data_IF_715032200326
#
_entry.id   IF_715032200326
#
_cell.length_a   1.000
_cell.length_b   1.000
_cell.length_c   1.000
_cell.angle_alpha   90.00
_cell.angle_beta   90.00
_cell.angle_gamma   90.00
#
_symmetry.space_group_name_H-M   'P 1'
#
loop_
_entity.id
_entity.type
_entity.pdbx_description
1 polymer ?
#
# COMPACT_ATOMS: atom_id res chain seq x y z
N UNK A 1 -6.16 -19.18 9.18
CA UNK A 1 -4.92 -19.39 9.58
C UNK A 1 -4.26 -18.28 10.66
N UNK A 2 -4.10 -17.17 9.83
CA UNK A 2 -3.75 -15.89 10.38
C UNK A 2 -4.41 -15.81 12.13
N UNK A 3 -5.63 -15.76 11.94
CA UNK A 3 -6.63 -15.31 13.15
C UNK A 3 -6.06 -16.56 14.23
N UNK A 4 -5.92 -18.03 14.29
CA UNK A 4 -5.69 -18.26 15.44
C UNK A 4 -4.51 -18.82 16.22
N UNK A 5 -3.14 -17.78 15.00
CA UNK A 5 -2.07 -16.96 15.21
C UNK A 5 -1.88 -15.87 16.30
N UNK A 6 -2.70 -14.69 15.80
CA UNK A 6 -3.29 -13.71 16.56
C UNK A 6 -3.32 -13.91 18.02
N UNK A 7 -3.89 -15.03 18.55
CA UNK A 7 -5.20 -15.04 19.94
C UNK A 7 -4.01 -15.94 20.44
N UNK A 8 -2.76 -16.51 20.06
CA UNK A 8 -1.87 -16.85 20.43
C UNK A 8 -0.84 -15.92 21.14
N UNK A 9 -0.21 -15.53 19.72
CA UNK A 9 0.62 -14.21 20.41
C UNK A 9 0.16 -13.15 21.74
N UNK A 10 1.26 -12.67 22.24
CA UNK A 10 0.87 -11.78 24.14
C UNK A 10 0.96 -10.62 23.30
N UNK A 11 1.77 -10.29 22.17
CA UNK A 11 1.52 -9.00 21.70
C UNK A 11 0.81 -9.01 20.36
N UNK A 12 -0.17 -7.92 19.83
CA UNK A 12 0.09 -7.52 18.54
C UNK A 12 -0.36 -5.77 18.02
N UNK A 13 0.46 -5.67 16.68
CA UNK A 13 1.12 -4.42 16.39
C UNK A 13 -0.12 -4.60 15.30
N UNK A 14 -0.96 -3.20 14.88
CA UNK A 14 -1.51 -2.91 13.65
C UNK A 14 -0.91 -1.96 12.97
N UNK A 15 0.20 -2.05 11.84
CA UNK A 15 0.12 -1.04 10.54
C UNK A 15 -0.95 -0.55 10.00
N UNK A 16 -0.93 0.90 10.35
CA UNK A 16 -2.10 2.03 9.80
C UNK A 16 -1.70 2.87 8.20
N UNK A 17 -0.69 3.16 8.03
CA UNK A 17 0.15 3.75 7.42
C UNK A 17 0.35 3.67 6.77
N UNK A 18 0.04 1.74 5.40
CA UNK A 18 0.51 1.71 4.27
C UNK A 18 -1.41 1.77 3.28
N UNK A 19 -1.93 1.03 4.02
CA UNK A 19 -3.58 1.63 3.62
C UNK A 19 -4.87 1.84 4.33
N UNK A 20 -5.55 2.23 3.34
CA UNK A 20 -6.76 2.66 4.28
C UNK A 20 -7.27 1.78 4.84
N UNK A 21 -7.72 1.22 6.25
CA UNK A 21 -8.54 0.36 6.89
C UNK A 21 -9.89 0.60 6.92
N UNK A 22 -10.83 0.23 6.25
CA UNK A 22 -12.16 0.39 5.73
C UNK A 22 -13.00 -0.11 7.64
N UNK A 23 -12.58 -0.29 8.70
CA UNK A 23 -12.43 -1.03 10.17
C UNK A 23 -11.70 -0.18 10.63
N UNK A 24 -12.47 0.26 11.77
CA UNK A 24 -12.29 0.93 12.96
C UNK A 24 -11.23 -0.10 13.73
N UNK A 25 -9.88 0.27 14.39
CA UNK A 25 -8.82 -0.34 15.78
C UNK A 25 -9.91 -1.21 16.39
N UNK A 26 -10.78 -0.71 17.16
CA UNK A 26 -12.12 -1.36 17.82
C UNK A 26 -12.72 -2.33 17.38
N UNK A 27 -13.01 -1.95 16.24
CA UNK A 27 -13.86 -3.56 15.97
C UNK A 27 -13.12 -4.80 15.36
N UNK A 28 -12.15 -4.36 15.05
CA UNK A 28 -11.11 -5.39 15.06
C UNK A 28 -10.24 -6.23 16.16
N UNK A 29 -9.58 -5.36 17.83
CA UNK A 29 -9.95 -5.86 18.92
C UNK A 29 -10.75 -6.46 19.39
N UNK A 30 -12.42 -6.43 19.04
CA UNK A 30 -13.44 -7.20 19.45
C UNK A 30 -13.52 -8.33 18.35
N UNK A 31 -13.03 -8.73 16.96
CA UNK A 31 -12.99 -9.25 16.17
C UNK A 31 -12.19 -10.43 16.65
N UNK A 32 -10.89 -9.61 17.21
CA UNK A 32 -9.28 -10.35 17.82
C UNK A 32 -9.78 -11.53 19.25
N UNK A 33 -10.23 -10.38 20.24
CA UNK A 33 -10.36 -10.76 21.24
C UNK A 33 -8.92 -10.36 22.40
N UNK A 34 -8.25 -9.67 21.19
CA UNK A 34 -7.11 -8.97 21.63
C UNK A 34 -6.68 -7.32 21.94
N UNK A 35 -5.91 -6.44 22.33
CA UNK A 35 -5.81 -5.74 22.69
C UNK A 35 -4.89 -5.18 21.68
N UNK A 36 -4.70 -4.70 20.50
CA UNK A 36 -3.84 -4.04 18.92
C UNK A 36 -3.34 -2.61 19.45
N UNK A 37 -2.20 -2.58 19.41
CA UNK A 37 -1.20 -1.38 19.32
C UNK A 37 -0.93 -1.00 18.01
N UNK A 38 -1.71 0.26 17.81
CA UNK A 38 -1.67 0.62 16.46
C UNK A 38 -0.01 1.04 15.95
N UNK A 39 0.79 0.50 15.33
CA UNK A 39 1.93 1.15 14.56
C UNK A 39 2.21 2.12 13.98
N UNK A 40 2.45 3.59 14.18
CA UNK A 40 2.62 4.56 12.88
C UNK A 40 3.96 4.19 12.10
N UNK A 41 4.12 5.41 11.29
CA UNK A 41 5.44 5.27 10.50
C UNK A 41 6.53 4.96 10.73
N UNK A 42 6.71 6.12 11.88
CA UNK A 42 7.94 6.36 12.68
C UNK A 42 8.26 5.03 13.74
N UNK A 43 7.13 4.53 14.32
CA UNK A 43 7.50 3.25 15.26
C UNK A 43 7.70 2.03 14.36
N UNK A 44 7.47 1.79 12.61
CA UNK A 44 7.66 1.16 12.12
C UNK A 44 9.54 1.12 11.37
N UNK A 45 9.29 2.36 10.95
CA UNK A 45 10.95 2.49 10.33
C UNK A 45 12.21 2.76 11.32
N UNK A 46 11.61 3.69 12.38
CA UNK A 46 12.55 3.65 13.07
C UNK A 46 12.40 3.07 14.61
N UNK A 47 11.16 2.94 15.40
CA UNK A 47 11.07 2.48 16.53
C UNK A 47 10.81 0.64 16.50
N UNK A 48 11.26 0.22 15.26
CA UNK A 48 10.94 -1.19 15.69
C UNK A 48 12.04 -1.71 16.35
N UNK A 49 12.49 -1.50 16.67
CA UNK A 49 13.90 -1.71 18.09
C UNK A 49 13.02 -2.75 18.66
N UNK A 50 12.16 -1.98 20.04
CA UNK A 50 11.17 -2.17 20.86
C UNK A 50 10.10 -3.49 21.04
N UNK A 51 10.16 -3.27 19.42
CA UNK A 51 8.93 -4.78 19.05
C UNK A 51 9.79 -6.07 18.66
N UNK A 52 10.93 -5.66 18.31
CA UNK A 52 11.70 -6.71 18.06
C UNK A 52 12.32 -7.39 19.36
N UNK A 53 12.82 -6.48 20.58
CA UNK A 53 13.51 -7.22 21.63
C UNK A 53 12.08 -7.61 21.97
N UNK A 54 10.86 -7.12 22.67
CA UNK A 54 9.74 -8.09 22.72
C UNK A 54 9.58 -9.27 22.11
N UNK A 55 10.24 -9.40 21.04
CA UNK A 55 9.47 -10.53 20.18
C UNK A 55 10.75 -11.52 20.14
N UNK A 56 12.16 -11.40 21.19
CA UNK A 56 13.28 -12.63 20.86
C UNK A 56 12.41 -13.02 22.88
N UNK A 57 11.68 -12.45 23.60
CA UNK A 57 11.52 -13.13 24.80
C UNK A 57 9.70 -13.72 24.36
N UNK A 58 8.95 -13.13 23.72
CA UNK A 58 7.29 -13.23 23.56
C UNK A 58 7.25 -13.60 22.22
N UNK A 59 5.71 -13.95 21.84
CA UNK A 59 4.85 -14.43 20.89
C UNK A 59 4.59 -13.13 20.20
N UNK A 60 5.13 -12.12 19.14
CA UNK A 60 4.86 -10.68 18.74
C UNK A 60 4.02 -10.90 17.26
N UNK A 61 2.56 -11.08 17.35
CA UNK A 61 2.37 -10.48 15.72
C UNK A 61 2.33 -9.54 14.78
N UNK A 62 2.60 -9.11 14.06
CA UNK A 62 2.56 -7.99 13.20
C UNK A 62 1.43 -7.79 12.19
N UNK A 63 0.36 -7.35 11.97
CA UNK A 63 -0.82 -7.04 11.07
C UNK A 63 -0.46 -5.68 10.43
N UNK A 64 -0.41 -6.33 8.37
CA UNK A 64 -0.24 -5.25 7.52
C UNK A 64 -1.57 -5.62 7.07
N UNK A 65 -1.99 -4.06 6.47
CA UNK A 65 -3.17 -4.24 5.29
C UNK A 65 -2.91 -4.94 4.42
N UNK A 66 -3.53 -6.16 3.16
CA UNK A 66 -2.82 -6.85 2.23
C UNK A 66 -1.96 -8.23 2.69
N UNK A 67 -1.00 -7.66 1.76
CA UNK A 67 0.29 -8.66 1.67
C UNK A 67 1.31 -7.88 2.56
N UNK A 68 2.39 -8.78 2.88
CA UNK A 68 3.29 -8.25 3.81
C UNK A 68 4.69 -8.17 2.79
N UNK A 69 4.53 -8.54 1.82
CA UNK A 69 5.41 -8.45 0.61
C UNK A 69 4.84 -7.73 -0.68
N UNK A 70 4.36 -7.09 -0.55
CA UNK A 70 3.19 -6.93 -1.86
C UNK A 70 4.00 -5.71 -2.21
N UNK A 71 4.15 -4.50 -1.81
CA UNK A 71 4.40 -2.90 -2.06
C UNK A 71 4.35 -2.41 -0.77
N UNK A 72 5.55 -2.83 -0.12
CA UNK A 72 5.86 -2.36 1.48
C UNK A 72 7.17 -2.81 1.73
N UNK A 73 7.90 -1.90 2.86
CA UNK A 73 9.23 -1.98 3.49
C UNK A 73 9.29 -2.93 4.45
N UNK A 74 8.46 -3.75 4.22
CA UNK A 74 8.52 -5.12 5.61
C UNK A 74 9.60 -6.17 5.47
N UNK A 75 10.20 -5.59 4.18
CA UNK A 75 11.17 -6.78 3.92
C UNK A 75 12.63 -6.32 4.72
N UNK A 76 12.28 -5.08 4.84
CA UNK A 76 13.50 -4.42 5.98
C UNK A 76 13.52 -4.86 7.09
N UNK A 77 12.42 -5.11 7.78
CA UNK A 77 11.75 -5.81 9.25
C UNK A 77 12.61 -7.14 9.36
N UNK A 78 12.00 -7.76 8.48
CA UNK A 78 12.55 -9.43 8.39
C UNK A 78 14.21 -9.80 8.65
N UNK A 79 14.87 -8.34 8.02
CA UNK A 79 16.49 -8.66 7.85
C UNK A 79 16.70 -8.44 9.24
N UNK A 80 16.11 -7.27 9.90
CA UNK A 80 16.46 -6.69 11.60
C UNK A 80 16.12 -7.63 12.30
N UNK A 81 14.96 -8.62 12.06
CA UNK A 81 14.40 -9.78 12.84
C UNK A 81 15.36 -11.21 13.07
N UNK A 82 15.87 -11.54 11.97
CA UNK A 82 17.36 -12.25 11.51
C UNK A 82 18.32 -12.37 12.21
N UNK A 83 19.04 -11.04 11.94
CA UNK A 83 20.59 -10.32 12.53
C UNK A 83 20.01 -10.60 14.28
N UNK A 84 19.05 -10.21 14.64
CA UNK A 84 18.58 -10.19 16.07
C UNK A 84 17.99 -11.79 16.45
N UNK A 85 18.25 -12.68 15.65
CA UNK A 85 18.13 -14.34 15.81
C UNK A 85 16.60 -14.32 16.56
N UNK A 86 15.65 -13.63 16.05
CA UNK A 86 14.43 -13.80 16.39
C UNK A 86 13.48 -14.38 15.09
N UNK A 87 12.86 -15.57 15.52
CA UNK A 87 12.47 -16.64 14.12
C UNK A 87 11.01 -15.95 13.79
N UNK A 88 11.32 -15.65 12.51
CA UNK A 88 10.15 -15.65 12.12
C UNK A 88 9.01 -16.24 11.20
N UNK A 89 7.98 -15.69 11.33
CA UNK A 89 6.98 -16.42 10.28
C UNK A 89 6.48 -15.56 9.27
N UNK A 90 6.08 -16.07 8.82
CA UNK A 90 5.04 -15.06 7.64
C UNK A 90 3.86 -15.47 6.74
N UNK A 91 2.73 -14.83 6.99
CA UNK A 91 1.38 -15.71 6.49
C UNK A 91 0.80 -14.23 5.71
N UNK A 92 1.25 -15.04 4.08
CA UNK A 92 0.34 -14.40 3.41
C UNK A 92 -1.06 -14.15 2.95
N UNK A 93 -1.17 -12.98 2.71
CA UNK A 93 -2.88 -12.81 2.33
C UNK A 93 -2.85 -11.89 0.70
N UNK A 94 -4.18 -11.65 0.43
CA UNK A 94 -4.64 -11.13 -0.83
C UNK A 94 -3.73 -9.61 -1.03
N UNK A 95 -3.18 -9.61 -2.09
CA UNK A 95 -2.17 -8.20 -2.48
C UNK A 95 -3.15 -7.49 -3.78
N UNK A 96 -3.16 -5.96 -3.59
CA UNK A 96 -3.82 -5.72 -4.91
C UNK A 96 -2.66 -6.25 -5.99
N UNK A 97 -1.75 -6.60 -6.25
CA UNK A 97 -0.82 -6.87 -6.92
C UNK A 97 -1.52 -8.17 -8.03
N UNK A 98 -2.00 -8.98 -6.76
CA UNK A 98 -2.93 -10.01 -7.35
C UNK A 98 -4.17 -9.37 -7.87
N UNK A 99 -4.81 -8.99 -6.76
CA UNK A 99 -6.32 -8.58 -7.16
C UNK A 99 -6.53 -7.50 -8.24
N UNK A 100 -5.84 -7.13 -9.07
CA UNK A 100 -5.52 -6.38 -10.57
C UNK A 100 -6.37 -7.17 -11.42
N UNK A 101 -6.28 -8.49 -11.81
CA UNK A 101 -6.60 -9.91 -12.24
C UNK A 101 -8.10 -9.68 -12.55
N UNK A 102 -8.87 -8.39 -11.67
CA UNK A 102 -10.58 -8.40 -11.71
C UNK A 102 -10.68 -7.23 -12.88
N UNK A 103 -9.49 -6.83 -13.05
CA UNK A 103 -9.76 -5.57 -14.24
C UNK A 103 -9.88 -6.36 -16.02
N UNK A 104 -10.07 -7.98 -15.10
CA UNK A 104 -10.02 -8.69 -16.77
C UNK A 104 -8.65 -9.02 -17.90
N UNK A 105 -7.76 -7.84 -17.21
CA UNK A 105 -6.41 -8.26 -17.89
C UNK A 105 -5.50 -9.54 -17.74
N UNK A 106 -4.91 -10.24 -18.30
CA UNK A 106 -3.83 -11.06 -17.90
C UNK A 106 -3.18 -10.84 -17.00
N UNK A 107 -2.52 -11.59 -15.85
CA UNK A 107 -1.66 -10.95 -14.97
C UNK A 107 -0.07 -10.98 -15.55
N UNK A 108 0.06 -11.67 -16.08
CA UNK A 108 1.23 -12.29 -17.03
C UNK A 108 1.44 -11.02 -17.84
N UNK A 109 0.63 -10.29 -18.58
CA UNK A 109 0.91 -9.23 -19.62
C UNK A 109 1.21 -7.94 -18.48
N UNK A 110 1.46 -7.91 -16.99
CA UNK A 110 1.76 -6.51 -16.59
C UNK A 110 3.47 -6.77 -16.71
N UNK A 111 4.33 -5.41 -16.52
CA UNK A 111 5.73 -5.11 -16.83
C UNK A 111 5.68 -4.73 -15.12
N UNK A 112 6.72 -3.77 -15.23
CA UNK A 112 7.44 -3.12 -14.23
C UNK A 112 6.28 -2.49 -12.97
N UNK A 113 5.90 -2.61 -12.25
CA UNK A 113 4.83 -1.50 -11.34
C UNK A 113 5.49 -0.18 -10.71
N UNK A 114 5.00 0.46 -10.54
CA UNK A 114 5.45 1.89 -10.38
C UNK A 114 4.72 2.85 -9.66
N UNK A 115 5.00 3.58 -8.48
CA UNK A 115 4.43 4.46 -7.50
C UNK A 115 4.68 6.04 -8.04
N UNK A 116 2.65 6.50 -8.10
CA UNK A 116 2.92 7.81 -8.62
C UNK A 116 2.66 8.85 -7.20
N UNK A 117 3.62 9.53 -7.41
CA UNK A 117 3.67 10.10 -5.90
C UNK A 117 2.95 11.68 -6.08
N UNK A 118 1.72 12.40 -4.93
CA UNK A 118 1.28 13.27 -5.57
C UNK A 118 2.35 14.43 -5.98
N UNK A 119 2.59 15.10 -6.70
CA UNK A 119 3.09 16.39 -6.91
C UNK A 119 2.78 17.67 -6.14
N UNK A 120 4.05 18.11 -4.98
CA UNK A 120 4.21 19.37 -4.50
C UNK A 120 4.49 20.55 -5.32
N UNK A 121 4.33 22.11 -4.98
CA UNK A 121 5.06 22.91 -5.78
C UNK A 121 6.29 23.03 -5.90
N UNK A 122 7.67 22.44 -4.57
CA UNK A 122 8.32 22.18 -5.11
C UNK A 122 8.96 20.63 -5.59
N UNK A 123 8.44 19.92 -5.37
CA UNK A 123 8.55 18.47 -5.74
C UNK A 123 7.40 17.98 -6.65
N UNK A 124 8.46 17.71 -8.43
CA UNK A 124 7.60 16.79 -9.23
C UNK A 124 8.26 15.58 -10.11
N UNK A 125 9.00 14.49 -9.24
CA UNK A 125 9.38 13.62 -9.80
C UNK A 125 8.37 13.30 -10.92
N UNK A 126 9.53 12.44 -12.08
CA UNK A 126 8.51 12.19 -13.52
C UNK A 126 9.34 10.83 -13.75
N UNK A 127 10.72 9.90 -12.72
CA UNK A 127 10.47 8.85 -12.80
C UNK A 127 9.77 7.88 -13.18
N UNK A 128 8.25 7.90 -12.91
CA UNK A 128 7.08 6.70 -13.17
C UNK A 128 6.93 6.21 -14.50
N UNK A 129 7.32 7.74 -15.49
CA UNK A 129 7.04 7.89 -16.38
C UNK A 129 7.62 7.08 -17.42
N UNK A 130 9.05 7.10 -17.51
CA UNK A 130 10.00 6.32 -17.92
C UNK A 130 9.98 5.22 -18.32
N UNK A 131 9.36 4.16 -16.89
CA UNK A 131 8.86 2.95 -16.45
C UNK A 131 7.44 3.06 -17.47
N UNK A 132 7.07 3.51 -16.92
CA UNK A 132 4.98 3.57 -18.02
C UNK A 132 5.62 3.25 -19.62
N UNK A 133 6.51 4.34 -20.00
CA UNK A 133 7.01 4.25 -21.54
C UNK A 133 7.46 2.85 -22.15
N UNK A 134 8.44 2.36 -21.41
CA UNK A 134 8.77 1.58 -21.22
C UNK A 134 7.92 -0.06 -21.46
N UNK A 135 7.48 -0.35 -20.84
CA UNK A 135 6.46 -1.40 -20.64
C UNK A 135 5.28 -1.27 -21.83
N UNK A 136 4.68 0.27 -21.92
CA UNK A 136 3.64 0.40 -23.18
C UNK A 136 4.88 -0.04 -24.22
N UNK A 137 5.84 0.24 -24.44
CA UNK A 137 6.88 0.05 -26.04
C UNK A 137 7.01 -1.52 -26.14
N UNK A 138 6.20 -2.04 -24.68
CA UNK A 138 7.32 -3.89 -24.86
C UNK A 138 5.21 -4.45 -24.72
N UNK A 139 4.62 -3.61 -25.20
CA UNK A 139 2.91 -4.20 -24.97
C UNK A 139 2.52 -4.72 -23.86
N UNK A 140 3.52 -3.65 -22.41
CA UNK A 140 3.06 -4.82 -20.73
C UNK A 140 2.07 -3.95 -20.27
N UNK A 141 1.10 -3.97 -19.93
CA UNK A 141 0.30 -3.20 -19.04
C UNK A 141 1.15 -2.47 -17.48
N UNK A 142 1.05 -1.81 -17.09
CA UNK A 142 1.55 -1.42 -15.94
C UNK A 142 0.78 -1.15 -14.53
N UNK A 143 0.88 -1.82 -13.40
CA UNK A 143 0.25 -1.28 -12.28
C UNK A 143 0.78 0.35 -11.88
N UNK A 144 0.09 0.86 -11.73
CA UNK A 144 0.12 2.16 -11.05
C UNK A 144 -0.09 2.35 -9.52
N UNK A 145 0.30 2.30 -8.37
CA UNK A 145 0.32 2.37 -7.18
C UNK A 145 0.20 4.14 -6.77
N UNK A 146 -1.04 4.72 -6.17
CA UNK A 146 -1.02 6.26 -6.00
C UNK A 146 -0.38 6.33 -4.66
N UNK A 147 0.33 7.31 -4.00
CA UNK A 147 1.14 7.56 -2.89
C UNK A 147 -0.35 8.00 -1.99
N UNK A 148 -0.61 7.47 -0.73
CA UNK A 148 -1.42 8.25 0.03
C UNK A 148 -0.86 8.92 1.68
N UNK A 149 -0.87 10.14 1.42
CA UNK A 149 -0.57 10.94 2.26
C UNK A 149 -1.30 10.63 3.54
N UNK A 150 -1.14 9.97 4.52
CA UNK A 150 -2.22 9.66 5.68
C UNK A 150 -1.79 11.16 6.86
N UNK A 151 -1.18 12.22 6.89
CA UNK A 151 -0.88 13.16 7.67
C UNK A 151 -2.05 14.61 7.47
N UNK A 152 -2.54 14.37 6.38
CA UNK A 152 -3.16 15.60 6.11
C UNK A 152 -4.64 14.94 5.31
N UNK A 153 -5.76 14.62 5.96
CA UNK A 153 -6.88 14.62 5.74
C UNK A 153 -7.83 15.86 6.05
N UNK A 154 -7.49 16.89 4.66
CA UNK A 154 -8.64 17.84 4.04
C UNK A 154 -9.13 17.42 3.32
N UNK A 155 -10.81 17.22 3.86
CA UNK A 155 -12.08 16.42 3.12
C UNK A 155 -12.08 17.06 1.62
N UNK A 156 -11.65 18.26 1.64
CA UNK A 156 -11.00 19.01 0.13
C UNK A 156 -10.50 18.23 -1.17
N UNK A 157 -9.60 17.11 -0.45
CA UNK A 157 -8.71 16.53 -1.30
C UNK A 157 -9.09 15.57 -1.71
N UNK A 158 -10.56 14.58 -0.89
CA UNK A 158 -10.93 13.97 -1.95
C UNK A 158 -12.23 13.83 -2.67
N UNK A 159 -12.26 15.27 -3.06
CA UNK A 159 -13.93 15.49 -3.91
C UNK A 159 -13.45 16.74 -4.47
N UNK A 160 -12.27 16.87 -5.59
CA UNK A 160 -12.10 17.60 -6.83
C UNK A 160 -12.72 16.29 -8.07
N UNK A 161 -13.79 17.00 -8.18
CA UNK A 161 -14.44 15.98 -9.52
C UNK A 161 -14.05 15.99 -11.15
N UNK A 162 -13.48 14.81 -11.15
CA UNK A 162 -12.94 14.69 -12.62
C UNK A 162 -13.98 13.00 -12.69
N UNK A 163 -14.51 12.25 -12.25
CA UNK A 163 -15.60 11.16 -12.59
C UNK A 163 -16.71 11.51 -12.60
N UNK A 164 -17.23 11.67 -13.99
CA UNK A 164 -18.65 11.20 -14.68
C UNK A 164 -18.82 10.00 -14.97
N UNK A 165 -18.44 9.07 -14.63
CA UNK A 165 -18.25 7.77 -14.73
C UNK A 165 -18.41 6.81 -13.37
N UNK A 166 -19.46 6.96 -12.21
CA UNK A 166 -19.72 6.24 -11.16
C UNK A 166 -19.54 4.43 -11.51
N UNK A 167 -17.85 4.01 -10.70
CA UNK A 167 -18.05 2.86 -10.50
C UNK A 167 -17.64 2.91 -9.28
N UNK A 168 -18.54 2.30 -8.26
CA UNK A 168 -18.41 2.63 -7.09
C UNK A 168 -17.40 1.15 -6.49
N UNK A 169 -16.41 1.76 -6.51
CA UNK A 169 -15.17 0.56 -6.04
C UNK A 169 -14.62 1.11 -4.49
N UNK A 170 -15.32 0.83 -3.31
CA UNK A 170 -15.25 0.94 -2.02
C UNK A 170 -13.63 0.64 -1.62
N UNK A 171 -13.03 1.67 -1.56
CA UNK A 171 -11.86 1.47 -0.29
C UNK A 171 -10.39 0.89 -1.26
N UNK A 172 -9.78 1.31 -2.06
CA UNK A 172 -8.52 1.14 -2.56
C UNK A 172 -8.76 2.16 -4.07
N UNK A 173 -7.69 3.45 -4.57
CA UNK A 173 -7.50 4.05 -5.74
C UNK A 173 -6.73 3.10 -6.33
N UNK A 174 -6.74 2.33 -7.53
CA UNK A 174 -5.80 1.94 -8.56
C UNK A 174 -6.30 2.34 -9.71
N UNK A 175 -5.84 2.66 -10.90
CA UNK A 175 -6.15 2.81 -12.00
C UNK A 175 -5.65 1.88 -13.63
N UNK A 176 -6.29 0.95 -13.99
CA UNK A 176 -5.51 0.34 -15.11
C UNK A 176 -5.13 1.34 -16.47
N UNK A 177 -4.21 1.36 -17.22
CA UNK A 177 -3.36 2.39 -17.76
C UNK A 177 -4.31 2.57 -19.05
N UNK A 178 -5.21 1.54 -19.24
CA UNK A 178 -5.85 2.24 -20.14
C UNK A 178 -6.84 3.18 -19.82
N UNK A 179 -7.60 2.84 -19.11
CA UNK A 179 -7.57 4.48 -18.73
C UNK A 179 -6.78 6.06 -18.04
N UNK A 180 -5.55 5.39 -17.77
CA UNK A 180 -4.72 6.04 -17.59
C UNK A 180 -3.99 7.16 -18.64
N UNK A 181 -3.99 6.58 -19.82
CA UNK A 181 -3.44 7.57 -20.67
C UNK A 181 -4.68 8.68 -21.14
N UNK A 182 -5.72 8.73 -20.95
CA UNK A 182 -6.88 9.84 -21.19
C UNK A 182 -6.32 10.92 -19.89
N UNK A 183 -6.37 10.36 -18.30
CA UNK A 183 -5.64 11.01 -17.87
C UNK A 183 -4.10 12.25 -17.80
N UNK A 184 -3.51 11.60 -18.83
CA UNK A 184 -1.85 11.94 -18.86
C UNK A 184 -2.49 12.83 -20.09
N UNK A 185 -2.72 12.24 -21.02
CA UNK A 185 -3.54 13.33 -22.17
C UNK A 185 -4.44 14.95 -21.68
N UNK A 186 -5.08 14.39 -20.71
CA UNK A 186 -5.96 15.58 -19.72
C UNK A 186 -4.72 16.66 -18.78
N UNK A 187 -3.45 15.79 -18.24
CA UNK A 187 -2.23 16.67 -17.98
C UNK A 187 -1.09 16.79 -18.53
N UNK A 188 -1.29 16.60 -19.74
CA UNK A 188 -0.60 17.07 -20.99
C UNK A 188 -1.46 18.10 -21.11
N UNK A 189 -2.05 18.40 -21.44
CA UNK A 189 -3.43 19.79 -21.82
C UNK A 189 -3.19 20.90 -20.89
N UNK A 190 -2.67 20.81 -19.06
CA UNK A 190 -2.22 21.59 -18.35
C UNK A 190 -0.91 21.60 -18.55
N UNK A 191 -0.44 21.24 -18.80
CA UNK A 191 1.44 21.62 -19.42
C UNK A 191 1.60 22.16 -20.20
N UNK A 192 0.77 22.52 -21.44
CA UNK A 192 1.16 23.11 -22.46
C UNK A 192 0.23 24.01 -22.61
N UNK A 193 0.42 24.85 -22.67
CA UNK A 193 -0.91 26.56 -22.93
C UNK A 193 -0.70 26.34 -24.25
N UNK A 194 -1.39 26.00 -24.58
CA UNK A 194 -1.75 26.35 -26.34
C UNK A 194 -1.42 27.79 -26.31
N UNK A 195 -0.57 28.08 -28.09
CA UNK A 195 -0.50 29.24 -28.21
C UNK A 195 -1.86 29.59 -28.94
#
# INVERSE_FOLDING_TARGET
KGLEIVKKCSKVYLESYTSVLSVGAAQLEEFYGKQLIVADRELVEQGCADMLEAAVEEEVAFLVVGDPFGATTHSDLMLRAHERGVKTQVVHNASILTAVGCCGLQLYNFGETVSIVMWTDTWRPHSYYDKIAANRKRGLHTLCLLDIKMKEKSIENLIKPCLSRKVAITSIAFWSCCCCIEMSLALHQIVTPTA
#
